data_IF_297091071360
#
_entry.id   IF_297091071360
#
_cell.length_a   1.000
_cell.length_b   1.000
_cell.length_c   1.000
_cell.angle_alpha   90.00
_cell.angle_beta   90.00
_cell.angle_gamma   90.00
#
_symmetry.space_group_name_H-M   'P 1'
#
loop_
_entity.id
_entity.type
_entity.pdbx_description
1 polymer ?
#
# COMPACT_ATOMS: atom_id res chain seq x y z
N UNK A 1 -0.76 19.82 -8.14
CA UNK A 1 0.02 18.10 -7.32
C UNK A 1 -1.16 17.85 -7.20
N UNK A 2 -2.14 18.46 -6.42
CA UNK A 2 -3.51 17.69 -5.71
C UNK A 2 -4.47 17.42 -6.80
N UNK A 3 -4.77 17.99 -7.91
CA UNK A 3 -5.55 17.41 -9.13
C UNK A 3 -5.43 16.18 -9.87
N UNK A 4 -3.58 16.05 -9.97
CA UNK A 4 -3.10 15.04 -10.85
C UNK A 4 -3.03 14.08 -10.30
N UNK A 5 -3.41 14.08 -8.77
CA UNK A 5 -3.75 12.53 -7.59
C UNK A 5 -5.17 12.36 -7.77
N UNK A 6 -6.06 13.36 -8.30
CA UNK A 6 -7.53 12.92 -8.27
C UNK A 6 -7.33 12.33 -9.68
N UNK A 7 -7.21 12.93 -10.40
CA UNK A 7 -7.13 12.02 -12.04
C UNK A 7 -6.34 10.60 -12.20
N UNK A 8 -5.39 10.82 -11.21
CA UNK A 8 -5.11 9.05 -11.68
C UNK A 8 -5.76 8.31 -10.74
N UNK A 9 -6.21 8.63 -9.46
CA UNK A 9 -7.11 7.76 -8.83
C UNK A 9 -8.41 7.39 -9.82
N UNK A 10 -8.81 8.52 -10.13
CA UNK A 10 -10.47 8.42 -11.26
C UNK A 10 -9.96 7.37 -12.47
N UNK A 11 -8.32 7.31 -12.97
CA UNK A 11 -8.40 6.37 -13.64
C UNK A 11 -8.36 4.69 -12.99
N UNK A 12 -7.81 4.61 -11.41
CA UNK A 12 -7.42 3.73 -11.05
C UNK A 12 -9.12 2.85 -10.42
N UNK A 13 -9.74 4.12 -10.09
CA UNK A 13 -11.18 3.44 -10.11
C UNK A 13 -12.03 2.98 -11.20
N UNK A 14 -11.38 3.67 -12.80
CA UNK A 14 -12.67 3.12 -14.12
C UNK A 14 -12.01 1.34 -14.50
N UNK A 15 -11.49 0.91 -13.85
CA UNK A 15 -10.18 -0.21 -14.13
C UNK A 15 -11.36 -1.32 -14.13
N UNK A 16 -12.32 -2.42 -14.75
CA UNK A 16 -13.12 -2.44 -14.74
C UNK A 16 -12.47 -4.59 -14.33
N UNK A 17 -11.52 -4.74 -14.58
CA UNK A 17 -10.81 -6.36 -14.11
C UNK A 17 -10.19 -5.84 -12.80
N UNK A 18 -10.41 -5.09 -12.14
CA UNK A 18 -9.63 -5.11 -10.72
C UNK A 18 -10.58 -4.97 -9.40
N UNK A 19 -10.44 -5.99 -8.44
CA UNK A 19 -11.28 -5.70 -7.58
C UNK A 19 -11.43 -4.12 -6.88
N UNK A 20 -11.89 -3.40 -6.40
CA UNK A 20 -12.04 -2.62 -5.02
C UNK A 20 -11.31 -2.30 -4.57
N UNK A 21 -11.06 -3.32 -3.48
CA UNK A 21 -9.55 -3.37 -2.34
C UNK A 21 -8.35 -3.03 -3.04
N UNK A 22 -8.28 -3.72 -4.03
CA UNK A 22 -7.04 -3.64 -4.65
C UNK A 22 -6.57 -2.27 -5.53
N UNK A 23 -7.93 -1.59 -5.93
CA UNK A 23 -7.67 0.02 -6.49
C UNK A 23 -7.77 0.46 -5.50
N UNK A 24 -8.35 0.60 -4.17
CA UNK A 24 -7.91 1.18 -2.88
C UNK A 24 -6.36 0.98 -2.47
N UNK A 25 -5.76 -0.41 -2.57
CA UNK A 25 -4.42 -0.88 -2.76
C UNK A 25 -3.49 0.53 -3.20
N UNK A 26 -3.67 0.24 -4.83
CA UNK A 26 -2.91 1.16 -5.69
C UNK A 26 -3.44 2.72 -5.32
N UNK A 27 -4.09 3.35 -5.68
CA UNK A 27 -5.05 4.71 -5.31
C UNK A 27 -3.95 5.02 -3.96
N UNK A 28 -4.23 4.68 -2.76
CA UNK A 28 -3.51 4.91 -1.87
C UNK A 28 -1.68 4.62 -2.09
N UNK A 29 -1.20 3.93 -2.64
CA UNK A 29 0.39 4.19 -2.14
C UNK A 29 0.63 5.15 -3.65
N UNK A 30 -0.14 4.96 -4.76
CA UNK A 30 0.06 6.17 -5.72
C UNK A 30 0.20 7.20 -4.89
N UNK A 31 -0.57 7.27 -4.68
CA UNK A 31 -0.47 9.12 -3.99
C UNK A 31 0.35 8.85 -2.95
N UNK A 32 1.00 7.89 -2.00
CA UNK A 32 2.52 8.18 -0.68
C UNK A 32 3.66 7.85 -1.86
N UNK A 33 3.65 7.17 -2.93
CA UNK A 33 5.07 7.39 -3.42
C UNK A 33 5.65 8.23 -4.20
N UNK A 34 4.28 8.88 -4.56
CA UNK A 34 4.29 10.54 -5.79
C UNK A 34 5.26 11.47 -4.42
N UNK A 35 4.90 11.17 -3.52
CA UNK A 35 5.86 12.12 -2.42
C UNK A 35 6.87 11.66 -1.72
N UNK A 36 6.84 10.13 -1.46
CA UNK A 36 8.12 9.67 -0.72
C UNK A 36 9.06 8.84 -1.25
N UNK A 37 9.49 9.09 -2.53
CA UNK A 37 9.78 7.93 -3.13
C UNK A 37 11.00 8.34 -3.41
N UNK A 38 11.55 8.85 -3.08
CA UNK A 38 13.41 9.01 -2.49
C UNK A 38 13.17 8.70 -0.96
N UNK A 39 12.01 8.17 0.03
CA UNK A 39 12.15 7.95 0.91
C UNK A 39 11.92 5.97 1.27
N UNK A 40 11.56 5.54 0.12
CA UNK A 40 11.52 4.47 -0.31
C UNK A 40 12.32 3.97 -0.85
N UNK A 41 13.24 4.29 -1.83
CA UNK A 41 14.26 3.86 -2.67
C UNK A 41 15.31 3.78 -1.62
N UNK A 42 15.61 4.51 -0.61
CA UNK A 42 16.78 4.50 0.67
C UNK A 42 16.64 3.14 1.44
N UNK A 43 15.53 3.17 1.81
CA UNK A 43 15.20 1.86 2.45
C UNK A 43 13.89 1.35 1.93
N UNK A 44 13.67 0.33 1.24
CA UNK A 44 12.25 -0.24 0.84
C UNK A 44 11.56 -0.56 2.07
N UNK A 45 11.89 -1.06 3.11
CA UNK A 45 11.23 -2.05 4.27
C UNK A 45 11.01 -0.46 4.98
N UNK A 46 11.67 0.34 5.44
CA UNK A 46 11.27 1.56 6.25
C UNK A 46 10.21 2.17 5.44
N UNK A 47 10.53 2.16 4.40
CA UNK A 47 9.28 3.02 3.55
C UNK A 47 7.92 2.44 3.42
N UNK A 48 8.00 0.96 3.41
CA UNK A 48 7.05 0.28 3.43
C UNK A 48 5.92 0.46 4.46
N UNK A 49 6.86 0.69 5.82
CA UNK A 49 6.58 0.72 7.20
C UNK A 49 5.73 2.11 7.25
N UNK A 50 6.64 3.28 6.63
CA UNK A 50 6.06 4.51 6.88
C UNK A 50 4.66 4.63 5.86
N UNK A 51 4.42 3.79 4.73
CA UNK A 51 3.18 3.84 4.15
C UNK A 51 2.10 2.88 4.83
N UNK A 52 2.40 2.21 5.65
CA UNK A 52 1.39 1.69 6.22
C UNK A 52 0.92 1.97 7.95
N UNK A 53 1.87 2.67 8.37
CA UNK A 53 1.35 3.96 9.30
C UNK A 53 0.96 4.71 8.71
N UNK A 54 0.94 5.34 7.38
CA UNK A 54 0.23 6.93 7.10
C UNK A 54 -1.15 6.30 6.99
N UNK A 55 -1.62 5.12 6.46
CA UNK A 55 -2.61 4.53 5.25
C UNK A 55 -3.79 3.18 5.86
N UNK A 56 -2.76 2.86 7.28
CA UNK A 56 -3.74 1.51 8.41
C UNK A 56 -5.13 1.91 8.38
N UNK A 57 -5.57 3.02 8.65
CA UNK A 57 -7.29 3.11 9.22
C UNK A 57 -7.95 2.88 7.49
N UNK A 58 -7.10 3.31 6.73
CA UNK A 58 -7.92 3.83 5.26
C UNK A 58 -7.50 2.21 4.87
N UNK A 59 -6.73 1.13 5.07
CA UNK A 59 -6.42 0.30 4.16
C UNK A 59 -7.98 -0.37 5.70
N UNK A 60 -7.65 -0.43 6.49
CA UNK A 60 -8.37 -1.29 7.85
C UNK A 60 -10.08 -1.33 7.25
N UNK A 61 -10.66 -0.12 6.82
CA UNK A 61 -11.62 0.47 6.10
C UNK A 61 -12.51 0.18 4.95
N UNK A 62 -11.61 -0.10 3.84
CA UNK A 62 -11.33 -0.12 2.85
C UNK A 62 -10.80 -0.88 1.87
N UNK A 63 -9.96 -1.58 2.08
CA UNK A 63 -9.19 -3.04 1.73
C UNK A 63 -9.23 -4.25 1.98
N UNK A 64 -8.80 -3.73 3.47
CA UNK A 64 -8.76 -5.00 4.53
C UNK A 64 -7.24 -5.96 3.74
N UNK A 65 -6.83 -6.96 4.90
CA UNK A 65 -5.89 -7.29 5.59
C UNK A 65 -5.64 -8.32 4.28
N UNK A 66 -5.96 -8.64 3.13
CA UNK A 66 -5.67 -9.72 2.44
C UNK A 66 -5.41 -8.63 0.76
N UNK A 67 -5.72 -8.30 0.80
CA UNK A 67 -5.58 -6.52 -0.41
C UNK A 67 -4.54 -6.06 0.43
N UNK A 68 -3.99 -5.92 1.28
CA UNK A 68 -2.36 -5.48 2.01
C UNK A 68 -1.81 -6.53 1.46
N UNK A 69 -1.87 -8.02 1.79
CA UNK A 69 -1.10 -9.01 1.91
C UNK A 69 -0.48 -9.39 -0.43
N UNK A 70 -1.65 -8.95 -0.73
CA UNK A 70 -1.42 -9.22 -2.47
C UNK A 70 -0.45 -8.30 -2.42
N UNK A 71 -1.11 -6.86 -2.10
CA UNK A 71 0.03 -5.78 -2.63
C UNK A 71 1.46 -5.66 -2.36
N UNK A 72 1.59 -6.22 -0.59
CA UNK A 72 3.20 -6.59 -0.69
C UNK A 72 3.66 -7.89 -1.31
N UNK A 73 2.77 -8.59 -2.05
CA UNK A 73 3.55 -10.00 -2.56
C UNK A 73 4.26 -9.25 -3.86
N UNK A 74 3.40 -8.13 -4.43
CA UNK A 74 3.63 -7.62 -5.50
C UNK A 74 5.23 -6.68 -5.41
N UNK A 75 5.73 -6.25 -4.18
CA UNK A 75 7.02 -5.77 -3.74
C UNK A 75 7.96 -6.86 -3.52
N UNK A 76 7.87 -8.15 -3.45
CA UNK A 76 8.65 -9.20 -3.48
C UNK A 76 8.88 -9.66 -4.53
N UNK A 77 7.81 -9.66 -5.82
CA UNK A 77 8.17 -9.97 -6.93
C UNK A 77 9.18 -9.12 -7.43
N UNK A 78 8.78 -7.47 -7.59
CA UNK A 78 9.62 -7.01 -7.44
C UNK A 78 11.03 -6.58 -6.89
N UNK A 79 11.19 -7.13 -6.24
CA UNK A 79 12.60 -7.16 -4.96
C UNK A 79 12.67 -6.23 -4.23
N UNK A 80 11.67 -5.48 -4.00
CA UNK A 80 11.76 -4.42 -2.70
C UNK A 80 11.93 -4.73 -1.87
N UNK A 81 10.90 -6.04 -1.50
CA UNK A 81 11.05 -6.62 -0.03
C UNK A 81 11.26 -8.22 0.09
N UNK A 82 11.73 -9.47 1.10
CA UNK A 82 12.00 -10.68 1.24
C UNK A 82 10.43 -11.00 1.83
N UNK A 83 10.16 -12.28 1.80
CA UNK A 83 9.13 -13.08 2.83
C UNK A 83 9.18 -12.08 4.27
N UNK A 84 10.64 -12.10 4.78
CA UNK A 84 10.01 -12.26 6.36
C UNK A 84 10.42 -10.56 6.45
N UNK A 85 10.24 -9.94 5.59
CA UNK A 85 10.00 -8.31 5.92
C UNK A 85 8.37 -8.45 5.40
N UNK A 86 8.13 -8.78 4.54
CA UNK A 86 6.43 -9.08 3.89
C UNK A 86 5.93 -9.53 5.88
N UNK A 87 6.08 -10.66 6.00
CA UNK A 87 5.67 -10.64 7.30
C UNK A 87 5.30 -9.69 8.82
N UNK A 88 6.95 -9.18 8.32
CA UNK A 88 7.26 -8.20 9.72
C UNK A 88 5.77 -6.94 9.33
N UNK A 89 5.82 -6.66 8.23
CA UNK A 89 5.13 -5.47 7.79
C UNK A 89 3.70 -5.96 7.96
N UNK A 90 3.09 -7.03 7.88
CA UNK A 90 1.78 -8.06 8.03
C UNK A 90 1.61 -7.66 9.20
N UNK A 91 1.87 -8.42 10.40
CA UNK A 91 2.21 -8.31 11.96
C UNK A 91 2.16 -6.30 12.40
N UNK A 92 3.04 -6.00 11.92
CA UNK A 92 2.92 -3.96 12.07
C UNK A 92 1.82 -3.67 11.97
N UNK A 93 0.75 -3.87 10.84
CA UNK A 93 -0.09 -4.02 10.34
C UNK A 93 -1.35 -3.87 11.06
N UNK A 94 -1.20 -5.02 11.11
CA UNK A 94 -2.28 -5.98 12.63
C UNK A 94 -2.30 -5.16 14.29
N UNK A 95 -1.40 -4.91 14.67
CA UNK A 95 -0.99 -4.42 15.50
C UNK A 95 -1.72 -2.70 15.41
N UNK A 96 -1.15 -2.08 14.42
CA UNK A 96 -2.24 -1.23 14.20
C UNK A 96 -3.78 -0.97 14.26
N UNK A 97 -4.33 -2.15 13.54
CA UNK A 97 -5.40 -2.67 13.00
C UNK A 97 -6.08 -2.70 14.02
N UNK A 98 -5.93 -3.25 15.12
CA UNK A 98 -6.08 -4.26 16.63
C UNK A 98 -7.13 -5.35 15.83
N UNK A 99 -5.99 -6.32 15.21
CA UNK A 99 -6.94 -7.36 14.85
C UNK A 99 -5.99 -8.53 15.58
N UNK A 100 -5.16 -8.57 16.52
CA UNK A 100 -4.43 -9.29 17.15
C UNK A 100 -4.42 -8.88 18.32
#
# INVERSE_FOLDING_TARGET
MSWFVIDKEEEIFELDDVRDEDKVMMALWGRWILLNRNKFVRDYYRGTIAFVDEYWEMIKLAAGWSALRVWLLMFVVNRFLDGAQVARVLKHYEKLAGVV
#
